data_IF_575513490186
#
_entry.id   IF_575513490186
#
_cell.length_a   1.000
_cell.length_b   1.000
_cell.length_c   1.000
_cell.angle_alpha   90.00
_cell.angle_beta   90.00
_cell.angle_gamma   90.00
#
_symmetry.space_group_name_H-M   'P 1'
#
loop_
_entity.id
_entity.type
_entity.pdbx_description
1 polymer ?
#
# COMPACT_ATOMS: atom_id res chain seq x y z
N UNK A 1 11.99 44.42 -13.84
CA UNK A 1 12.32 43.22 -13.71
C UNK A 1 11.32 42.93 -13.07
N UNK A 2 10.82 41.71 -13.42
CA UNK A 2 9.97 40.42 -13.41
C UNK A 2 10.73 38.97 -12.91
N UNK A 3 11.01 38.81 -12.17
CA UNK A 3 11.57 37.21 -12.04
C UNK A 3 10.66 36.52 -11.77
N UNK A 4 10.46 35.53 -12.74
CA UNK A 4 9.08 34.75 -12.92
C UNK A 4 10.09 33.26 -12.01
N UNK A 5 9.54 33.03 -11.32
CA UNK A 5 10.10 31.61 -10.15
C UNK A 5 10.11 30.46 -10.55
N UNK A 6 10.74 29.95 -11.71
CA UNK A 6 10.54 28.09 -12.37
C UNK A 6 11.23 27.21 -11.02
N UNK A 7 10.33 26.68 -10.92
CA UNK A 7 10.70 25.66 -9.85
C UNK A 7 12.06 24.41 -10.40
N UNK A 8 13.23 24.78 -10.08
CA UNK A 8 14.04 24.74 -10.45
C UNK A 8 14.62 22.68 -9.98
N UNK A 9 14.42 21.64 -10.77
CA UNK A 9 14.86 20.34 -10.22
C UNK A 9 14.68 20.12 -8.68
N UNK A 10 13.91 19.35 -7.94
CA UNK A 10 13.70 19.28 -6.43
C UNK A 10 15.29 17.86 -6.46
N UNK A 11 16.46 18.63 -6.59
CA UNK A 11 17.80 17.61 -6.00
C UNK A 11 16.96 17.05 -4.52
N UNK A 12 17.26 16.05 -3.91
CA UNK A 12 17.08 15.80 -2.38
C UNK A 12 15.97 14.15 -2.33
N UNK A 13 16.02 13.48 -1.30
CA UNK A 13 15.16 12.47 -0.74
C UNK A 13 13.49 13.65 -0.43
N UNK A 14 12.61 13.13 -0.65
CA UNK A 14 11.01 13.76 -0.37
C UNK A 14 10.95 14.16 1.10
N UNK A 15 10.21 14.77 1.42
CA UNK A 15 9.88 15.52 2.72
C UNK A 15 9.49 14.59 3.49
N UNK A 16 9.91 14.37 4.56
CA UNK A 16 8.91 13.46 5.42
C UNK A 16 8.43 11.79 4.53
N UNK A 17 9.11 11.25 4.18
CA UNK A 17 9.04 9.95 3.62
C UNK A 17 8.39 8.86 4.92
N UNK A 18 7.36 8.24 4.54
CA UNK A 18 6.27 7.59 5.63
C UNK A 18 6.52 5.56 4.53
N UNK A 19 6.49 6.06 3.72
CA UNK A 19 6.81 4.24 3.09
C UNK A 19 7.36 4.20 1.85
N UNK A 20 8.47 2.96 2.28
CA UNK A 20 9.04 2.68 0.93
C UNK A 20 8.14 1.31 0.40
N UNK A 21 8.59 1.10 -0.75
CA UNK A 21 8.52 -0.30 -2.13
C UNK A 21 9.41 -0.36 -2.51
N UNK A 22 9.63 -1.79 -2.98
CA UNK A 22 11.07 -1.86 -4.21
C UNK A 22 10.45 -3.20 -5.22
N UNK A 23 10.47 -2.79 -6.25
CA UNK A 23 10.39 -3.98 -7.36
C UNK A 23 11.86 -4.52 -7.54
N UNK A 24 12.03 -5.85 -7.15
CA UNK A 24 13.57 -6.39 -7.38
C UNK A 24 13.71 -6.67 -9.28
N UNK A 25 12.34 -6.80 -10.16
CA UNK A 25 12.55 -7.29 -11.26
C UNK A 25 12.60 -6.35 -12.13
N UNK A 26 12.26 -5.06 -11.96
CA UNK A 26 12.17 -4.29 -12.62
C UNK A 26 13.20 -2.76 -12.09
N UNK A 27 13.64 -3.16 -10.97
CA UNK A 27 14.66 -2.01 -10.41
C UNK A 27 14.03 -0.95 -10.20
N UNK A 28 12.77 -0.87 -9.63
CA UNK A 28 12.15 0.68 -9.21
C UNK A 28 12.02 0.71 -7.91
N UNK A 29 12.26 1.76 -7.56
CA UNK A 29 12.14 2.47 -5.75
C UNK A 29 10.85 3.04 -6.04
N UNK A 30 9.92 3.35 -5.01
CA UNK A 30 8.93 3.67 -4.99
C UNK A 30 8.84 4.41 -3.38
N UNK A 31 8.93 5.57 -3.07
CA UNK A 31 9.06 6.51 -1.86
C UNK A 31 7.73 7.42 -1.97
N UNK A 32 6.70 7.15 -0.89
CA UNK A 32 5.77 7.71 -0.31
C UNK A 32 5.94 8.49 0.78
N UNK A 33 4.84 9.89 0.94
CA UNK A 33 4.98 10.83 2.02
C UNK A 33 3.83 11.07 2.56
N UNK A 34 4.09 11.97 3.88
CA UNK A 34 3.30 12.61 4.69
C UNK A 34 2.16 13.08 4.01
N UNK A 35 2.71 13.58 2.73
CA UNK A 35 1.58 14.69 1.85
C UNK A 35 0.71 13.60 1.05
N UNK A 36 0.88 12.77 0.80
CA UNK A 36 0.59 11.88 -0.05
C UNK A 36 1.46 11.83 -1.46
N UNK A 37 2.51 12.56 -1.49
CA UNK A 37 3.23 12.57 -2.49
C UNK A 37 3.71 11.20 -2.96
N UNK A 38 4.45 10.89 -4.06
CA UNK A 38 4.56 9.73 -4.13
C UNK A 38 6.17 9.98 -5.42
N UNK A 39 7.47 9.63 -4.62
CA UNK A 39 8.69 9.46 -5.78
C UNK A 39 9.01 7.97 -6.25
N UNK A 40 8.87 8.02 -7.63
CA UNK A 40 9.41 6.81 -7.96
C UNK A 40 10.58 6.86 -8.89
N UNK A 41 11.73 6.03 -8.66
CA UNK A 41 12.69 6.00 -9.05
C UNK A 41 13.57 4.93 -9.40
N UNK A 42 14.72 4.74 -10.64
CA UNK A 42 14.46 3.27 -10.82
C UNK A 42 15.82 3.67 -11.79
N UNK A 43 16.25 2.96 -13.32
CA UNK A 43 17.25 2.94 -14.30
C UNK A 43 17.57 4.62 -14.48
N UNK A 44 18.65 5.02 -15.18
CA UNK A 44 19.02 6.20 -15.73
C UNK A 44 17.80 6.55 -16.12
N UNK A 45 17.07 7.76 -15.78
CA UNK A 45 15.94 8.64 -16.90
C UNK A 45 14.61 8.17 -16.18
N UNK A 46 14.75 7.24 -15.40
CA UNK A 46 13.77 7.05 -14.06
C UNK A 46 13.46 7.59 -13.23
N UNK A 47 12.68 8.88 -12.93
CA UNK A 47 12.39 9.54 -12.15
C UNK A 47 11.13 10.34 -12.11
N UNK A 48 9.99 9.91 -11.72
CA UNK A 48 8.67 10.40 -11.20
C UNK A 48 8.25 10.76 -10.27
N UNK A 49 7.25 12.18 -10.20
CA UNK A 49 6.47 12.49 -9.29
C UNK A 49 5.42 12.20 -9.69
N UNK A 50 4.38 11.85 -8.72
CA UNK A 50 3.19 12.42 -8.60
C UNK A 50 2.60 12.01 -7.05
N UNK A 51 1.56 12.39 -6.92
CA UNK A 51 0.42 13.01 -5.64
C UNK A 51 -1.05 12.47 -5.55
N UNK A 52 -1.30 11.71 -5.01
CA UNK A 52 -2.48 11.49 -4.60
C UNK A 52 -3.54 12.81 -4.65
N UNK A 53 -4.63 12.63 -4.95
CA UNK A 53 -5.85 13.63 -4.94
C UNK A 53 -5.79 14.40 -3.34
N UNK A 54 -5.79 13.65 -2.58
CA UNK A 54 -5.73 14.14 -1.29
C UNK A 54 -4.40 14.08 -0.53
N UNK A 55 -3.92 15.13 0.54
CA UNK A 55 -2.93 15.30 1.23
C UNK A 55 -2.73 14.12 1.87
N UNK A 56 -3.56 13.13 2.32
CA UNK A 56 -3.71 11.98 3.08
C UNK A 56 -1.90 11.17 3.27
N UNK A 57 -1.68 10.90 4.30
CA UNK A 57 -0.22 10.22 4.54
C UNK A 57 -0.12 8.83 3.57
N UNK A 58 0.61 8.75 2.93
CA UNK A 58 0.87 6.95 2.35
C UNK A 58 1.65 6.41 3.57
N UNK A 59 0.62 5.59 3.79
CA UNK A 59 0.85 4.78 4.96
C UNK A 59 1.31 3.33 4.69
N UNK A 60 1.60 3.02 3.43
CA UNK A 60 2.26 1.54 2.99
C UNK A 60 1.95 1.53 1.47
N UNK A 61 2.85 0.62 0.44
CA UNK A 61 3.23 0.80 -0.43
C UNK A 61 3.58 -0.69 -1.55
N UNK A 62 3.00 -1.23 -1.66
CA UNK A 62 3.56 -2.66 -2.64
C UNK A 62 3.44 -2.31 -3.99
N UNK A 63 4.09 -3.20 -4.61
CA UNK A 63 4.58 -3.68 -6.19
C UNK A 63 3.60 -4.34 -6.55
N UNK A 64 3.05 -4.68 -7.71
CA UNK A 64 2.69 -5.28 -8.60
C UNK A 64 3.77 -6.13 -9.58
N UNK A 65 4.86 -6.84 -8.57
CA UNK A 65 5.97 -7.27 -9.27
C UNK A 65 5.76 -7.83 -10.39
N UNK A 66 7.19 -6.83 -11.20
CA UNK A 66 7.23 -6.44 -12.65
C UNK A 66 5.50 -6.50 -13.73
N UNK A 67 4.75 -6.01 -12.95
CA UNK A 67 3.76 -5.91 -14.04
C UNK A 67 3.30 -4.45 -14.06
N UNK A 68 4.27 -3.29 -13.49
CA UNK A 68 4.34 -1.89 -14.16
C UNK A 68 3.44 -1.30 -13.24
N UNK A 69 3.01 -1.58 -11.76
CA UNK A 69 1.99 -1.15 -11.23
C UNK A 69 2.36 -1.24 -9.74
N UNK A 70 1.33 -0.08 -8.51
CA UNK A 70 1.93 0.11 -7.29
C UNK A 70 0.76 0.26 -6.54
N UNK A 71 0.24 -0.69 -5.56
CA UNK A 71 -0.93 -0.64 -4.54
C UNK A 71 -0.50 0.41 -3.72
N UNK A 72 -0.79 1.55 -3.17
CA UNK A 72 -1.32 2.68 -2.10
C UNK A 72 -2.11 2.85 -1.19
N UNK A 73 -1.56 2.60 0.01
CA UNK A 73 -2.77 2.67 1.25
C UNK A 73 -2.18 4.08 2.03
N UNK A 74 -3.39 4.80 1.94
CA UNK A 74 -3.58 6.34 2.54
C UNK A 74 -4.03 6.19 3.65
N UNK A 75 -4.00 7.11 4.34
CA UNK A 75 -4.29 7.38 6.07
C UNK A 75 -5.50 8.11 5.82
N UNK A 76 -6.51 8.47 4.67
CA UNK A 76 -7.68 8.62 4.86
C UNK A 76 -8.46 7.60 4.56
N UNK A 77 -7.70 5.96 4.92
CA UNK A 77 -8.80 4.97 4.48
C UNK A 77 -9.31 4.90 3.08
N UNK A 78 -7.91 5.08 1.87
CA UNK A 78 -8.15 5.03 0.52
C UNK A 78 -6.90 3.67 0.20
N UNK A 79 -7.41 2.99 -0.64
CA UNK A 79 -6.35 2.16 -1.88
C UNK A 79 -6.40 2.85 -3.04
N UNK A 80 -5.38 3.02 -3.57
CA UNK A 80 -5.11 3.53 -4.90
C UNK A 80 -4.24 2.67 -5.80
N UNK A 81 -4.44 2.07 -6.80
CA UNK A 81 -3.60 1.13 -8.00
C UNK A 81 -3.23 1.97 -8.81
N UNK A 82 -1.95 2.19 -9.12
CA UNK A 82 -1.37 3.53 -10.20
C UNK A 82 -0.47 2.66 -10.95
N UNK A 83 -0.62 2.96 -11.95
CA UNK A 83 -0.40 2.32 -13.32
C UNK A 83 0.96 3.41 -13.71
N UNK A 84 2.16 3.03 -14.02
CA UNK A 84 3.11 3.65 -14.48
C UNK A 84 4.07 2.87 -15.78
N UNK A 85 3.06 1.87 -16.77
CA UNK A 85 3.49 1.50 -17.82
C UNK A 85 3.92 2.60 -18.88
N UNK A 86 2.67 3.80 -19.19
CA UNK A 86 2.49 5.16 -19.60
C UNK A 86 3.54 5.89 -19.09
N UNK A 87 3.97 7.25 -19.91
CA UNK A 87 4.94 8.10 -19.65
C UNK A 87 4.83 8.95 -18.40
N UNK A 88 3.92 8.52 -17.92
CA UNK A 88 3.29 9.33 -16.99
C UNK A 88 2.01 8.41 -15.83
N UNK A 89 2.69 8.27 -14.56
CA UNK A 89 1.95 7.62 -13.39
C UNK A 89 0.16 8.17 -13.24
N UNK A 90 -0.52 7.23 -13.11
CA UNK A 90 -1.51 7.62 -13.18
C UNK A 90 -2.73 6.85 -11.95
N UNK A 91 -3.53 7.05 -11.34
CA UNK A 91 -4.23 6.62 -10.16
C UNK A 91 -5.23 5.45 -11.63
N UNK A 92 -5.32 4.39 -11.61
CA UNK A 92 -6.20 3.38 -12.54
C UNK A 92 -7.34 3.19 -11.75
N UNK A 93 -7.54 2.84 -10.51
CA UNK A 93 -8.53 2.64 -9.82
C UNK A 93 -8.45 3.01 -8.13
N UNK A 94 -9.49 3.42 -7.32
CA UNK A 94 -9.85 4.12 -6.14
C UNK A 94 -10.80 2.90 -5.20
N UNK A 95 -9.91 2.76 -4.31
CA UNK A 95 -11.32 1.92 -3.19
C UNK A 95 -10.96 2.82 -1.92
N UNK A 96 -12.39 2.98 -1.52
CA UNK A 96 -12.59 3.84 0.23
C UNK A 96 -13.09 2.91 0.77
N UNK A 97 -12.36 2.80 1.94
CA UNK A 97 -13.11 2.13 3.08
C UNK A 97 -13.80 2.91 4.09
N UNK A 98 -15.54 2.40 4.39
CA UNK A 98 -16.22 4.01 4.78
C UNK A 98 -16.20 3.50 6.65
N UNK A 99 -15.79 2.43 6.80
CA UNK A 99 -16.14 1.93 8.15
C UNK A 99 -15.23 1.29 9.07
N UNK A 100 -13.81 1.01 8.56
CA UNK A 100 -12.41 0.71 9.29
C UNK A 100 -11.37 1.31 8.60
N UNK A 101 -10.29 1.59 9.89
CA UNK A 101 -9.46 2.26 9.71
C UNK A 101 -8.13 1.30 9.14
N UNK A 102 -7.61 1.64 7.83
CA UNK A 102 -7.02 0.76 7.00
C UNK A 102 -5.33 1.13 7.92
N UNK A 103 -4.78 -0.30 8.54
CA UNK A 103 -3.25 -0.34 9.33
C UNK A 103 -2.44 -0.56 8.54
N UNK A 104 -2.97 -2.21 7.71
CA UNK A 104 -1.50 -2.87 6.87
C UNK A 104 -2.53 -3.08 5.72
N UNK A 105 -1.35 -3.38 4.76
CA UNK A 105 -1.69 -4.04 3.52
C UNK A 105 -0.69 -5.38 3.23
N UNK A 106 -0.92 -6.27 2.68
CA UNK A 106 -0.15 -7.51 2.16
C UNK A 106 -0.63 -8.08 0.72
N UNK A 107 0.00 -7.97 -0.11
CA UNK A 107 -0.05 -8.96 -0.84
C UNK A 107 0.94 -9.85 -2.16
N UNK A 108 0.85 -10.93 -1.29
CA UNK A 108 1.27 -12.06 -1.53
C UNK A 108 2.05 -12.21 -2.92
N UNK A 109 3.32 -13.00 -3.46
CA UNK A 109 3.78 -12.64 -4.60
C UNK A 109 2.99 -13.52 -5.29
N UNK A 110 2.13 -13.05 -6.89
CA UNK A 110 1.51 -13.52 -7.40
C UNK A 110 0.05 -14.08 -7.53
N UNK A 111 0.00 -13.15 -6.33
CA UNK A 111 -1.43 -13.33 -5.70
C UNK A 111 -2.22 -12.75 -6.83
N UNK A 112 -3.68 -12.82 -6.92
CA UNK A 112 -4.67 -12.22 -7.08
C UNK A 112 -5.25 -10.96 -6.14
N UNK A 113 -5.08 -11.65 -4.92
CA UNK A 113 -5.60 -11.08 -3.59
C UNK A 113 -5.02 -10.62 -2.97
N UNK A 114 -5.56 -8.99 -2.51
CA UNK A 114 -4.81 -8.27 -1.85
C UNK A 114 -5.59 -8.63 -0.27
N UNK A 115 -4.57 -8.41 0.93
CA UNK A 115 -4.69 -8.43 2.07
C UNK A 115 -4.72 -7.36 2.98
N UNK A 116 -5.96 -6.69 3.29
CA UNK A 116 -6.25 -5.57 4.46
C UNK A 116 -6.51 -5.46 5.56
N UNK A 117 -5.64 -5.45 6.62
CA UNK A 117 -6.26 -5.32 8.00
C UNK A 117 -6.06 -3.98 8.28
N UNK A 118 -7.10 -4.16 9.15
CA UNK A 118 -7.92 -3.35 9.70
C UNK A 118 -7.56 -2.77 11.33
N UNK A 119 -7.95 -1.34 11.62
CA UNK A 119 -7.63 -1.06 13.00
C UNK A 119 -8.19 -2.35 14.06
N UNK A 120 -9.08 -2.38 13.90
CA UNK A 120 -10.21 -3.66 14.37
C UNK A 120 -9.71 -5.23 14.75
N UNK A 121 -8.37 -5.40 13.77
CA UNK A 121 -8.28 -6.47 13.56
C UNK A 121 -8.72 -7.60 12.48
N UNK A 122 -9.39 -7.06 11.93
CA UNK A 122 -10.31 -7.73 10.78
C UNK A 122 -9.08 -7.67 9.46
N UNK A 123 -8.94 -8.49 8.71
CA UNK A 123 -8.63 -8.46 7.43
C UNK A 123 -9.66 -8.66 6.52
N UNK A 124 -9.72 -7.74 5.40
CA UNK A 124 -10.23 -7.53 4.14
C UNK A 124 -9.54 -8.48 2.77
N UNK A 125 -10.44 -8.67 1.99
CA UNK A 125 -9.48 -9.61 1.15
C UNK A 125 -10.33 -8.57 -0.53
N UNK A 126 -9.30 -8.26 -0.89
CA UNK A 126 -9.77 -6.94 -1.99
C UNK A 126 -8.88 -8.09 -3.66
N UNK A 127 -9.77 -8.02 -4.42
CA UNK A 127 -9.35 -8.52 -5.62
C UNK A 127 -8.70 -7.20 -6.85
N UNK A 128 -7.32 -7.78 -7.24
CA UNK A 128 -6.75 -6.68 -7.23
C UNK A 128 -7.11 -6.56 -8.64
N UNK A 129 -7.45 -7.28 -9.94
CA UNK A 129 -8.00 -7.36 -11.00
C UNK A 129 -8.99 -6.39 -11.54
N UNK A 130 -10.24 -6.60 -10.40
CA UNK A 130 -11.67 -5.65 -10.60
C UNK A 130 -11.17 -4.45 -9.36
N UNK A 131 -10.32 -4.43 -8.80
CA UNK A 131 -9.82 -3.52 -7.65
C UNK A 131 -11.55 -3.66 -6.48
N UNK A 132 -12.12 -4.48 -6.45
CA UNK A 132 -13.02 -4.34 -5.54
C UNK A 132 -12.82 -5.14 -4.63
N UNK A 133 -13.53 -4.56 -3.14
CA UNK A 133 -13.49 -5.85 -1.51
C UNK A 133 -14.57 -7.16 -2.15
N UNK A 134 -13.67 -8.02 -1.52
CA UNK A 134 -14.78 -9.15 -1.98
C UNK A 134 -15.31 -9.24 -0.41
N UNK A 135 -16.49 -9.93 -0.32
CA UNK A 135 -17.28 -10.54 0.41
C UNK A 135 -16.88 -10.94 1.45
N UNK A 136 -15.47 -11.78 1.27
CA UNK A 136 -14.69 -12.29 2.42
C UNK A 136 -14.02 -11.44 3.46
N UNK A 137 -14.14 -11.92 4.87
CA UNK A 137 -13.42 -11.62 5.82
C UNK A 137 -13.25 -12.09 6.67
N UNK A 138 -11.75 -12.41 6.84
CA UNK A 138 -10.91 -13.03 8.43
C UNK A 138 -10.80 -12.71 9.21
N UNK A 139 -11.86 -12.83 9.87
CA UNK A 139 -12.70 -12.13 11.15
C UNK A 139 -11.59 -12.61 12.16
N UNK A 140 -10.97 -11.83 12.80
CA UNK A 140 -10.14 -11.80 14.27
C UNK A 140 -10.77 -13.16 14.75
N UNK A 141 -11.79 -13.13 15.46
CA UNK A 141 -12.51 -13.64 16.07
C UNK A 141 -12.87 -14.97 15.92
N UNK A 142 -12.68 -15.39 14.57
CA UNK A 142 -12.71 -16.30 13.84
C UNK A 142 -11.75 -17.17 13.55
N UNK A 143 -10.39 -16.86 13.33
CA UNK A 143 -9.25 -17.00 13.07
C UNK A 143 -8.49 -17.36 14.44
N UNK A 144 -8.81 -16.99 15.52
CA UNK A 144 -7.87 -17.65 16.44
C UNK A 144 -8.47 -18.95 17.40
N UNK A 145 -7.30 -19.88 17.54
CA UNK A 145 -8.00 -20.70 18.47
C UNK A 145 -8.29 -20.72 20.03
N UNK A 146 -9.21 -21.16 20.19
CA UNK A 146 -10.30 -20.95 21.59
C UNK A 146 -9.21 -20.41 22.76
N UNK A 147 -8.29 -20.06 23.08
CA UNK A 147 -7.35 -19.36 24.02
C UNK A 147 -7.23 -18.41 24.21
N UNK A 148 -7.78 -17.37 23.13
CA UNK A 148 -7.87 -15.87 23.39
C UNK A 148 -8.53 -15.41 23.65
N UNK A 149 -9.26 -15.08 25.11
CA UNK A 149 -10.52 -14.26 24.99
C UNK A 149 -10.58 -12.96 25.22
N UNK A 150 -9.43 -11.88 24.79
CA UNK A 150 -9.13 -10.62 24.49
C UNK A 150 -9.34 -10.07 23.05
N UNK A 151 -9.93 -9.11 22.76
CA UNK A 151 -9.07 -8.51 21.18
C UNK A 151 -7.84 -8.20 21.00
N UNK A 152 -7.54 -8.74 20.05
CA UNK A 152 -6.25 -9.05 19.95
C UNK A 152 -5.44 -7.22 19.08
N UNK A 153 -6.60 -5.99 19.16
CA UNK A 153 -5.95 -5.30 18.99
C UNK A 153 -5.70 -4.77 17.23
N UNK A 154 -4.72 -3.93 16.79
CA UNK A 154 -4.79 -3.51 15.28
C UNK A 154 -3.61 -4.83 14.68
N UNK A 155 -4.08 -4.96 13.29
CA UNK A 155 -3.30 -5.54 12.36
C UNK A 155 -1.83 -4.73 12.20
N UNK A 156 -0.71 -5.23 12.60
CA UNK A 156 0.35 -4.43 12.63
C UNK A 156 1.34 -5.34 11.24
N UNK A 157 1.17 -6.31 11.08
CA UNK A 157 1.94 -7.29 10.17
C UNK A 157 1.21 -8.05 9.91
N UNK A 158 1.47 -8.47 8.54
CA UNK A 158 1.00 -9.82 7.56
C UNK A 158 2.14 -10.39 6.88
N UNK A 159 2.19 -11.07 6.72
CA UNK A 159 2.92 -12.27 5.61
C UNK A 159 2.99 -13.44 5.32
N UNK A 160 3.37 -14.12 4.06
CA UNK A 160 3.17 -15.48 3.96
C UNK A 160 4.14 -16.42 4.68
N UNK A 161 4.00 -17.33 4.28
CA UNK A 161 4.41 -18.88 4.99
C UNK A 161 5.50 -19.25 3.77
N UNK A 162 6.23 -18.82 3.60
CA UNK A 162 7.25 -19.12 2.13
C UNK A 162 7.98 -20.65 2.09
N UNK A 163 7.11 -21.37 3.48
CA UNK A 163 6.93 -23.27 2.38
C UNK A 163 5.59 -23.53 2.52
N UNK A 164 4.37 -22.33 2.35
CA UNK A 164 3.31 -22.68 2.45
C UNK A 164 2.18 -21.83 1.41
N UNK A 165 1.90 -21.92 0.66
CA UNK A 165 1.16 -20.36 0.08
C UNK A 165 -0.27 -20.34 0.46
N UNK A 166 -0.66 -21.48 1.41
CA UNK A 166 -2.06 -21.08 2.17
C UNK A 166 -2.19 -20.85 3.26
N UNK A 167 -0.81 -20.60 3.80
CA UNK A 167 -0.63 -19.88 5.27
C UNK A 167 -0.30 -18.98 5.52
N UNK A 168 -1.01 -18.30 6.11
CA UNK A 168 -0.22 -15.76 6.24
C UNK A 168 -0.43 -16.59 7.53
N UNK A 169 1.05 -16.09 8.20
CA UNK A 169 1.05 -15.00 9.05
C UNK A 169 0.61 -13.67 9.74
N UNK A 170 -0.03 -13.33 11.02
CA UNK A 170 -0.61 -12.61 11.27
C UNK A 170 -0.14 -12.18 13.05
N UNK A 171 0.40 -10.41 12.70
CA UNK A 171 0.87 -10.07 13.96
C UNK A 171 -0.25 -8.74 14.56
N UNK A 172 -0.17 -9.48 15.60
CA UNK A 172 -0.93 -7.89 16.65
C UNK A 172 -0.37 -6.89 17.66
N UNK A 173 -0.79 -6.04 17.94
CA UNK A 173 -0.43 -5.03 18.47
C UNK A 173 -1.30 -5.61 20.04
N UNK A 174 -0.49 -6.49 21.10
CA UNK A 174 -1.22 -6.57 22.42
C UNK A 174 -0.48 -5.21 22.95
N UNK A 175 -1.53 -4.72 24.40
CA UNK A 175 -1.86 -3.83 25.49
C UNK A 175 -1.80 -4.86 26.38
#
# INVERSE_FOLDING_TARGET
MLFTLLQTFRHGFPYQPTAIAFDPIQKLLAIGTKTGSLRLLGRPGVDAHVRHETDAAVIQMQFLTNEGALITATADDSLHLWNFRQKRPEIVHSLKFQRERITYIHLPLQSKWLYVGTEKGNIHVVNIESFTLSGYIINWNKAIDVCMKTHPGPIIHLSDNPLDPSKVRLSHFKN
#
